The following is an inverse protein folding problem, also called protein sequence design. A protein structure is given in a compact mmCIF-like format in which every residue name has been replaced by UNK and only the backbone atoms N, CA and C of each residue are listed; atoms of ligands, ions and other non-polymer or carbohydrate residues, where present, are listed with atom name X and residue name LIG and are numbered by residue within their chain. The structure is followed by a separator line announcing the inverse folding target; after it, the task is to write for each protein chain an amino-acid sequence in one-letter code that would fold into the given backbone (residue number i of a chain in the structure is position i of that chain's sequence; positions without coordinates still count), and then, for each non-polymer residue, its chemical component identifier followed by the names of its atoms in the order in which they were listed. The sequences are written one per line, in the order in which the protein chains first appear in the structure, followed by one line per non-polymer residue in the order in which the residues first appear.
data_IF_085355305024
#
_entry.id   IF_085355305024
#
_cell.length_a   1.000
_cell.length_b   1.000
_cell.length_c   1.000
_cell.angle_alpha   90.00
_cell.angle_beta   90.00
_cell.angle_gamma   90.00
#
_symmetry.space_group_name_H-M   'P 1'
#
loop_
_entity.id
_entity.type
_entity.pdbx_description
1 polymer ?
#
# COMPACT_ATOMS: atom_id res chain seq x y z
N UNK A 1 -19.07 -13.35 -14.51
CA UNK A 1 -18.97 -14.39 -14.51
C UNK A 1 -17.85 -14.35 -15.46
N UNK A 2 -16.54 -14.93 -15.24
CA UNK A 2 -15.21 -15.14 -15.98
C UNK A 2 -15.58 -15.96 -17.01
N UNK A 3 -15.11 -15.82 -18.16
CA UNK A 3 -15.16 -16.65 -19.45
C UNK A 3 -13.82 -17.67 -19.58
N UNK A 4 -14.19 -18.98 -19.88
CA UNK A 4 -13.03 -19.98 -20.05
C UNK A 4 -11.86 -19.64 -21.06
N UNK A 5 -12.11 -18.30 -22.12
CA UNK A 5 -11.79 -18.09 -23.29
C UNK A 5 -10.74 -17.22 -22.53
N UNK A 6 -11.72 -16.15 -21.11
CA UNK A 6 -10.49 -14.83 -20.35
C UNK A 6 -9.43 -15.67 -19.81
N UNK A 7 -9.67 -17.02 -18.97
CA UNK A 7 -8.98 -17.78 -18.21
C UNK A 7 -7.70 -18.14 -18.97
N UNK A 8 -7.88 -18.96 -20.32
CA UNK A 8 -6.50 -19.37 -20.96
C UNK A 8 -5.58 -18.48 -21.58
N UNK A 9 -6.51 -16.85 -21.76
CA UNK A 9 -6.10 -15.77 -22.32
C UNK A 9 -5.40 -14.83 -21.27
N UNK A 10 -5.72 -15.48 -19.60
CA UNK A 10 -4.50 -15.17 -18.83
C UNK A 10 -3.43 -15.82 -18.42
N UNK A 11 -3.97 -16.89 -18.45
CA UNK A 11 -2.83 -17.87 -17.96
C UNK A 11 -1.73 -18.27 -18.98
N UNK A 12 -2.16 -17.90 -20.69
CA UNK A 12 -0.73 -17.10 -21.57
C UNK A 12 -0.21 -15.93 -21.26
N UNK A 13 -0.90 -14.87 -20.93
CA UNK A 13 -0.16 -13.57 -20.27
C UNK A 13 0.66 -13.85 -19.59
N UNK A 14 0.70 -14.84 -18.37
CA UNK A 14 1.74 -15.25 -17.02
C UNK A 14 2.36 -15.73 -17.41
N UNK A 15 2.06 -16.73 -18.42
CA UNK A 15 3.43 -17.61 -18.67
C UNK A 15 4.39 -16.68 -19.94
N UNK A 16 4.04 -15.90 -20.69
CA UNK A 16 4.89 -15.46 -21.97
C UNK A 16 5.06 -13.95 -21.76
N UNK A 17 4.57 -13.27 -20.52
CA UNK A 17 4.73 -11.95 -19.92
C UNK A 17 5.23 -11.34 -18.78
N UNK A 18 6.40 -12.14 -18.10
CA UNK A 18 6.49 -12.01 -16.97
C UNK A 18 5.54 -11.21 -15.68
N UNK A 19 4.41 -11.70 -15.75
CA UNK A 19 3.43 -10.82 -15.14
C UNK A 19 3.17 -11.25 -13.91
N UNK A 20 3.20 -9.77 -12.96
CA UNK A 20 3.62 -10.85 -11.04
C UNK A 20 2.20 -9.61 -10.47
N UNK A 21 1.77 -10.06 -9.34
CA UNK A 21 0.62 -9.21 -8.57
C UNK A 21 1.99 -8.65 -7.34
N UNK A 22 1.47 -7.49 -7.27
CA UNK A 22 3.12 -6.90 -6.67
C UNK A 22 3.01 -6.95 -5.68
N UNK A 23 1.01 -6.77 -5.09
CA UNK A 23 0.89 -6.91 -3.60
C UNK A 23 -0.51 -7.87 -3.41
N UNK A 24 -0.89 -8.17 -1.90
CA UNK A 24 -2.58 -8.49 -1.70
C UNK A 24 -2.17 -7.95 -0.27
N UNK A 25 -3.14 -6.63 -0.25
CA UNK A 25 -3.27 -5.58 0.98
C UNK A 25 -4.32 -5.76 1.66
N UNK A 26 -4.19 -6.44 2.80
CA UNK A 26 -5.45 -6.51 3.68
C UNK A 26 -5.75 -5.15 4.60
N UNK A 27 -6.86 -4.63 4.18
CA UNK A 27 -6.91 -3.26 5.11
C UNK A 27 -8.09 -3.61 6.12
N UNK A 28 -7.59 -3.55 7.55
CA UNK A 28 -8.32 -3.34 9.02
C UNK A 28 -8.80 -1.92 9.31
N UNK A 29 -10.02 -2.08 9.61
CA UNK A 29 -11.03 -0.97 10.52
C UNK A 29 -10.30 -1.38 11.90
N UNK A 30 -9.83 -0.58 12.63
CA UNK A 30 -9.16 0.00 13.73
C UNK A 30 -9.92 0.60 14.94
N UNK A 31 -11.25 1.07 14.53
CA UNK A 31 -12.07 2.15 15.16
C UNK A 31 -12.73 1.54 16.50
N UNK A 32 -13.08 0.17 16.90
CA UNK A 32 -13.20 -0.53 18.00
C UNK A 32 -12.17 -0.90 18.45
N UNK A 33 -10.58 -0.63 18.72
CA UNK A 33 -9.45 -0.67 19.48
C UNK A 33 -9.51 0.44 19.98
N UNK A 34 -10.22 1.57 20.07
CA UNK A 34 -10.09 2.43 20.63
C UNK A 34 -10.34 2.22 22.18
N UNK A 35 -9.29 2.84 23.41
CA UNK A 35 -9.24 2.65 24.90
C UNK A 35 -8.81 3.72 25.42
N UNK A 36 -9.14 4.67 26.19
CA UNK A 36 -8.38 5.78 27.43
C UNK A 36 -6.67 5.12 27.59
N UNK A 37 -6.87 3.69 28.08
CA UNK A 37 -5.44 3.41 27.89
C UNK A 37 -4.39 3.20 26.78
N UNK A 38 -3.63 3.35 26.35
CA UNK A 38 -2.68 3.32 25.55
C UNK A 38 -2.14 1.79 25.62
N UNK A 39 -2.07 0.23 26.77
CA UNK A 39 -1.82 -0.69 26.35
C UNK A 39 -3.01 -1.07 26.25
N UNK A 40 -3.97 -0.86 26.97
CA UNK A 40 -5.00 -1.72 25.90
C UNK A 40 -5.62 -1.54 24.89
N UNK A 41 -5.56 -0.56 24.45
CA UNK A 41 -5.49 -0.03 22.84
C UNK A 41 -4.84 -0.97 22.00
N UNK A 42 -3.03 -0.90 22.82
CA UNK A 42 -2.47 -1.47 21.61
C UNK A 42 -2.67 -2.89 21.75
N UNK A 43 -3.03 -3.29 22.91
CA UNK A 43 -3.43 -5.00 23.11
C UNK A 43 -4.61 -5.53 22.19
N UNK A 44 -4.98 -4.31 22.13
CA UNK A 44 -6.78 -4.93 21.24
C UNK A 44 -6.51 -4.96 19.51
N UNK A 45 -5.72 -3.52 19.31
CA UNK A 45 -4.80 -3.73 18.18
C UNK A 45 -3.79 -4.64 17.49
N UNK A 46 -3.00 -5.23 18.22
CA UNK A 46 -2.38 -6.79 18.45
C UNK A 46 -3.48 -7.58 17.79
N UNK A 47 -4.29 -8.21 18.50
CA UNK A 47 -5.18 -8.99 18.69
C UNK A 47 -6.20 -9.55 17.72
N UNK A 48 -6.48 -8.00 17.00
CA UNK A 48 -7.51 -7.67 16.24
C UNK A 48 -6.65 -8.18 14.72
N UNK A 49 -5.22 -7.61 14.67
CA UNK A 49 -4.30 -7.72 13.22
C UNK A 49 -4.30 -9.32 13.01
N UNK A 50 -3.48 -9.57 14.26
CA UNK A 50 -3.21 -11.19 14.49
C UNK A 50 -4.25 -12.46 13.96
N UNK A 51 -5.83 -12.32 14.73
CA UNK A 51 -6.94 -12.57 14.50
C UNK A 51 -7.43 -12.66 12.60
N UNK A 52 -7.65 -11.64 12.30
CA UNK A 52 -8.11 -11.03 11.03
C UNK A 52 -7.04 -11.41 9.61
N UNK A 53 -5.56 -10.96 9.90
CA UNK A 53 -4.21 -11.21 8.89
C UNK A 53 -3.52 -12.76 9.19
N UNK A 54 -4.25 -13.39 10.30
CA UNK A 54 -2.88 -14.41 10.73
C UNK A 54 -2.85 -15.57 9.47
N UNK A 55 -3.89 -15.87 8.52
CA UNK A 55 -3.85 -16.54 7.30
C UNK A 55 -3.51 -16.09 5.97
N UNK A 56 -3.13 -14.70 6.09
CA UNK A 56 -3.22 -13.54 5.11
C UNK A 56 -1.90 -14.48 4.35
N UNK A 57 -0.63 -14.34 4.77
CA UNK A 57 0.83 -14.78 3.92
C UNK A 57 0.46 -16.14 3.59
N UNK A 58 -0.08 -17.15 4.54
CA UNK A 58 -0.13 -18.32 4.18
C UNK A 58 -1.01 -18.76 2.76
N UNK A 59 -2.35 -17.87 3.08
CA UNK A 59 -2.99 -17.75 1.57
C UNK A 59 -2.81 -17.74 0.10
N UNK A 60 -1.94 -16.56 0.73
CA UNK A 60 -0.94 -15.77 -1.17
C UNK A 60 0.07 -17.34 -1.25
N UNK A 61 0.31 -17.54 -0.35
CA UNK A 61 1.55 -18.51 -1.18
C UNK A 61 0.51 -19.57 -1.44
N UNK A 62 -0.28 -19.92 -1.11
CA UNK A 62 -1.22 -21.20 -1.95
C UNK A 62 -1.97 -20.76 -2.89
N UNK A 63 -2.50 -19.06 -3.48
CA UNK A 63 -2.68 -19.32 -4.56
C UNK A 63 -1.18 -18.89 -5.62
N UNK A 64 0.09 -18.19 -5.09
CA UNK A 64 0.98 -18.52 -5.97
C UNK A 64 1.41 -19.49 -6.68
N UNK A 65 1.01 -21.09 -5.45
CA UNK A 65 1.36 -22.04 -5.94
C UNK A 65 0.37 -22.29 -7.14
N UNK A 66 -0.71 -22.37 -6.48
CA UNK A 66 -2.00 -22.91 -7.20
C UNK A 66 -1.95 -22.40 -9.24
N UNK A 67 -1.81 -20.99 -9.30
CA UNK A 67 -1.89 -20.09 -10.30
C UNK A 67 -0.91 -19.87 -11.02
N UNK A 68 0.28 -20.21 -10.46
CA UNK A 68 1.89 -20.30 -10.67
C UNK A 68 1.92 -18.58 -11.23
N UNK A 69 1.32 -17.37 -10.34
CA UNK A 69 1.09 -16.03 -10.67
C UNK A 69 2.09 -15.49 -8.89
N UNK A 70 3.27 -15.10 -9.22
CA UNK A 70 3.70 -14.56 -8.08
C UNK A 70 3.33 -13.43 -7.34
N UNK A 71 3.42 -13.81 -6.36
CA UNK A 71 2.86 -12.64 -4.99
C UNK A 71 3.95 -11.72 -4.73
N UNK A 72 4.52 -10.73 -5.04
CA UNK A 72 5.07 -9.97 -3.95
C UNK A 72 5.66 -9.96 -2.85
N UNK A 73 4.33 -9.54 -2.60
CA UNK A 73 4.43 -8.42 -1.35
C UNK A 73 3.04 -8.91 -0.92
N UNK A 74 2.77 -9.51 0.10
CA UNK A 74 1.59 -9.59 1.28
C UNK A 74 1.77 -8.48 2.35
N UNK A 75 0.70 -7.65 2.59
CA UNK A 75 0.50 -6.29 3.47
C UNK A 75 -0.51 -5.91 4.25
N UNK A 76 -0.20 -5.51 5.16
CA UNK A 76 -1.72 -4.61 6.24
C UNK A 76 -1.38 -3.18 5.83
N UNK A 77 -2.83 -2.86 6.11
CA UNK A 77 -3.16 -1.66 5.82
C UNK A 77 -4.15 -0.97 7.02
N UNK A 78 -4.17 -0.17 8.44
CA UNK A 78 -4.98 -0.04 9.19
C UNK A 78 -5.64 1.25 9.36
N UNK A 79 -6.30 1.61 10.15
CA UNK A 79 -7.19 2.91 10.02
C UNK A 79 -6.07 4.26 10.73
N UNK A 80 -5.90 5.16 10.02
CA UNK A 80 -5.24 6.15 10.43
C UNK A 80 -5.17 6.17 12.29
N UNK A 81 -3.63 5.86 12.71
CA UNK A 81 -3.81 5.75 14.04
C UNK A 81 -3.87 7.25 14.70
N UNK A 82 -4.34 8.02 14.21
CA UNK A 82 -4.24 9.59 15.41
C UNK A 82 -5.53 9.38 15.37
N UNK A 83 -6.51 8.70 14.43
CA UNK A 83 -7.88 8.88 14.94
C UNK A 83 -8.58 7.57 15.97
N UNK A 84 -7.29 6.86 15.97
CA UNK A 84 -7.21 5.86 17.22
C UNK A 84 -6.51 6.12 18.80
N UNK A 85 -5.74 6.90 18.47
CA UNK A 85 -4.74 7.36 19.38
C UNK A 85 -5.12 8.68 20.07
N UNK A 86 -6.18 9.02 19.55
CA UNK A 86 -7.04 10.72 20.30
C UNK A 86 -7.30 10.39 21.58
N UNK A 87 -8.18 9.04 21.45
CA UNK A 87 -8.85 9.16 22.69
C UNK A 87 -8.45 8.34 23.88
N UNK A 88 -7.19 8.50 23.75
CA UNK A 88 -5.91 8.05 25.30
C UNK A 88 -5.30 9.70 25.33
N UNK A 89 -5.14 9.65 26.63
CA UNK A 89 -4.53 10.32 27.47
C UNK A 89 -2.99 10.23 27.02
N UNK A 90 -2.37 9.44 26.48
CA UNK A 90 -0.89 9.58 26.21
C UNK A 90 -0.58 10.66 25.33
N UNK A 91 1.05 11.40 25.76
CA UNK A 91 1.27 12.20 25.17
C UNK A 91 2.61 11.55 24.32
N UNK A 92 2.51 10.12 23.98
CA UNK A 92 3.63 9.48 23.06
C UNK A 92 2.49 8.83 22.04
N UNK A 93 3.06 8.67 21.39
CA UNK A 93 2.14 7.51 20.55
C UNK A 93 3.11 6.51 19.86
N UNK A 94 4.20 6.34 19.48
CA UNK A 94 5.45 4.89 19.67
C UNK A 94 4.95 3.96 20.29
N UNK A 95 4.23 3.61 21.48
CA UNK A 95 3.69 2.34 21.89
C UNK A 95 2.72 1.72 20.63
N UNK A 96 1.90 2.49 20.02
CA UNK A 96 0.97 2.20 18.79
C UNK A 96 1.93 1.70 17.69
N UNK A 97 3.23 2.65 17.36
CA UNK A 97 3.70 1.78 16.31
C UNK A 97 4.60 0.55 16.61
N UNK A 98 4.63 0.34 17.68
CA UNK A 98 5.40 -0.76 18.45
C UNK A 98 4.73 -2.02 18.09
N UNK A 99 3.48 -1.74 18.99
CA UNK A 99 2.10 -2.58 18.47
C UNK A 99 1.39 -3.09 17.37
N UNK A 100 2.09 -2.31 16.19
CA UNK A 100 1.46 -2.13 14.97
C UNK A 100 2.32 -3.22 14.11
N UNK A 101 4.05 -2.93 14.72
CA UNK A 101 5.32 -3.80 14.42
C UNK A 101 5.48 -5.07 14.96
N UNK A 102 5.14 -5.31 16.09
CA UNK A 102 5.01 -7.16 16.49
C UNK A 102 4.00 -7.41 15.92
N UNK A 103 2.27 -6.93 15.70
CA UNK A 103 1.45 -7.53 14.95
C UNK A 103 2.04 -7.86 13.35
N UNK A 104 2.88 -7.16 12.76
CA UNK A 104 3.06 -7.11 11.39
C UNK A 104 4.12 -8.69 11.48
N UNK A 105 5.18 -8.40 12.26
CA UNK A 105 5.88 -10.01 12.38
C UNK A 105 5.46 -11.02 13.39
N UNK A 106 4.18 -11.21 13.50
CA UNK A 106 3.79 -12.42 14.30
C UNK A 106 3.13 -12.80 12.83
N UNK A 107 2.10 -12.02 12.20
CA UNK A 107 1.44 -12.00 10.83
C UNK A 107 2.33 -12.96 9.52
N UNK A 108 3.62 -12.37 9.65
CA UNK A 108 4.77 -12.34 8.94
C UNK A 108 4.35 -11.33 7.41
N UNK A 109 3.85 -10.21 7.62
CA UNK A 109 3.56 -9.63 6.60
C UNK A 109 4.90 -8.79 6.30
N UNK A 110 5.32 -8.11 5.20
CA UNK A 110 6.28 -7.34 4.47
C UNK A 110 6.18 -6.01 5.21
N UNK A 111 5.26 -5.32 5.38
CA UNK A 111 5.07 -4.01 5.89
C UNK A 111 3.55 -3.63 6.28
N UNK A 112 3.51 -2.94 7.09
CA UNK A 112 1.92 -2.24 8.24
C UNK A 112 1.99 -0.86 7.72
N UNK A 113 0.98 -0.90 6.81
CA UNK A 113 1.45 1.08 7.20
C UNK A 113 -0.32 1.09 7.57
N UNK A 114 -0.58 2.86 7.53
CA UNK A 114 -1.48 3.36 8.65
C UNK A 114 -1.36 4.14 9.81
N UNK A 115 -0.12 3.95 10.20
CA UNK A 115 0.55 4.98 10.84
C UNK A 115 0.74 6.83 10.62
N UNK A 116 -1.00 7.00 10.56
CA UNK A 116 -1.16 7.93 9.23
C UNK A 116 -2.06 9.22 10.21
N UNK A 117 -1.73 10.02 9.57
CA UNK A 117 -2.45 11.48 9.94
C UNK A 117 -3.18 12.18 8.88
N UNK A 118 -4.43 12.66 8.95
CA UNK A 118 -5.23 13.99 7.39
C UNK A 118 -5.64 14.93 8.36
N UNK A 119 -4.49 15.49 8.01
CA UNK A 119 -4.23 17.56 8.76
C UNK A 119 -4.72 18.50 7.79
N UNK A 120 -4.93 17.78 6.49
CA UNK A 120 -5.29 19.19 5.01
C UNK A 120 -6.28 19.62 5.61
N UNK A 121 -6.62 20.29 6.39
CA UNK A 121 -7.98 21.67 6.90
C UNK A 121 -7.22 21.75 8.22
N UNK A 122 -6.62 21.41 9.04
CA UNK A 122 -6.17 21.06 10.48
C UNK A 122 -5.64 20.43 10.70
N UNK A 123 -4.80 20.33 12.01
CA UNK A 123 -4.47 19.43 12.68
C UNK A 123 -5.05 19.34 14.33
N UNK A 124 -5.60 18.05 14.99
CA UNK A 124 -6.02 18.32 16.01
C UNK A 124 -4.54 17.76 16.93
N UNK A 125 -4.81 17.79 18.29
CA UNK A 125 -3.54 17.82 19.22
C UNK A 125 -3.44 15.85 19.30
N UNK A 126 -4.25 15.47 18.79
CA UNK A 126 -3.84 13.90 18.81
C UNK A 126 -3.12 13.50 17.27
N UNK A 127 -3.73 14.37 16.10
CA UNK A 127 -2.33 14.45 15.02
C UNK A 127 -1.11 15.02 14.86
N UNK A 128 -1.27 16.05 15.26
CA UNK A 128 0.07 16.68 16.27
C UNK A 128 1.07 15.73 16.94
N UNK A 129 0.58 15.23 17.88
CA UNK A 129 1.57 14.31 19.06
C UNK A 129 1.55 12.88 17.43
N UNK A 130 0.78 12.33 16.87
CA UNK A 130 0.88 11.16 15.79
C UNK A 130 2.15 11.85 15.02
N UNK A 131 2.20 12.89 14.79
CA UNK A 131 3.48 13.31 13.34
C UNK A 131 4.80 13.58 14.33
N UNK A 132 4.80 13.60 15.27
CA UNK A 132 5.95 14.29 15.89
C UNK A 132 6.38 13.11 16.72
N UNK A 133 5.79 11.71 16.57
CA UNK A 133 6.29 10.54 17.15
C UNK A 133 6.55 9.71 16.01
N UNK A 134 6.20 10.47 14.59
CA UNK A 134 7.16 9.33 13.62
C UNK A 134 8.09 9.35 13.67
N UNK A 135 9.45 10.18 13.68
CA UNK A 135 10.80 9.72 13.39
C UNK A 135 11.24 8.65 14.67
N UNK A 136 10.66 8.57 15.77
CA UNK A 136 10.98 7.53 16.78
C UNK A 136 10.27 6.29 16.41
N UNK A 137 8.90 6.73 15.98
CA UNK A 137 8.38 5.11 15.98
C UNK A 137 9.07 4.22 14.54
N UNK A 138 9.60 5.17 13.31
CA UNK A 138 9.78 4.52 12.32
C UNK A 138 11.35 4.31 12.17
N UNK A 139 12.11 4.47 13.39
CA UNK A 139 13.76 4.49 14.05
C UNK A 139 13.80 2.96 14.70
N UNK A 140 12.43 2.68 15.41
CA UNK A 140 12.14 1.63 16.45
C UNK A 140 11.29 0.61 16.02
N UNK A 141 10.92 0.55 14.82
CA UNK A 141 10.10 -0.37 14.32
C UNK A 141 11.08 -0.64 12.74
N UNK A 142 10.29 -1.96 12.02
CA UNK A 142 11.26 -2.24 10.67
C UNK A 142 10.08 -2.51 10.15
N UNK A 143 8.95 -3.12 10.04
CA UNK A 143 7.48 -3.02 8.90
C UNK A 143 6.89 -2.32 9.38
N UNK A 144 6.34 -1.31 9.93
CA UNK A 144 5.76 -0.07 10.10
C UNK A 144 5.93 1.09 9.23
N UNK A 145 5.12 1.16 8.54
CA UNK A 145 4.98 2.17 7.26
C UNK A 145 4.18 3.71 7.71
N UNK A 146 4.23 4.68 7.42
CA UNK A 146 3.92 5.53 8.05
C UNK A 146 3.49 6.91 6.81
N UNK A 147 2.24 7.85 6.55
CA UNK A 147 1.53 8.83 5.68
C UNK A 147 1.23 9.42 6.60
N UNK A 148 1.44 10.57 5.64
CA UNK A 148 0.28 12.09 6.34
C UNK A 148 0.10 12.58 5.34
N UNK A 149 -1.53 13.32 5.58
CA UNK A 149 -1.97 14.04 4.06
C UNK A 149 -2.07 15.33 4.29
N UNK A 150 -1.29 16.42 3.67
CA UNK A 150 -1.04 17.85 4.33
C UNK A 150 -1.97 18.82 3.35
N UNK A 151 -3.07 18.42 2.54
CA UNK A 151 -3.55 19.23 1.48
C UNK A 151 -4.51 18.48 0.76
N UNK A 152 -5.53 18.89 0.05
CA UNK A 152 -5.98 18.74 -0.85
C UNK A 152 -6.62 19.97 -1.80
N UNK A 153 -7.06 19.74 -2.93
CA UNK A 153 -7.62 20.52 -4.11
C UNK A 153 -9.01 21.85 -3.59
N UNK A 154 -9.34 20.86 -2.16
CA UNK A 154 -10.84 21.53 -2.00
C UNK A 154 -10.56 22.32 -0.69
N UNK A 155 -9.49 22.01 0.21
CA UNK A 155 -8.76 22.71 1.24
C UNK A 155 -7.93 23.51 0.88
N UNK A 156 -7.29 23.92 0.11
CA UNK A 156 -5.99 24.34 0.02
C UNK A 156 -4.53 23.04 0.75
N UNK A 157 -3.68 23.66 1.01
CA UNK A 157 -2.92 23.12 1.94
C UNK A 157 -2.53 23.42 3.06
N UNK A 158 -2.45 22.97 3.80
CA UNK A 158 -1.95 23.12 5.53
C UNK A 158 -0.39 23.64 5.38
N UNK A 159 -0.24 24.78 5.53
CA UNK A 159 1.28 25.22 5.67
C UNK A 159 2.24 24.49 6.82
N UNK A 160 1.39 24.80 8.11
CA UNK A 160 1.74 24.74 9.53
C UNK A 160 2.40 23.07 9.04
N UNK A 161 1.39 21.99 9.10
CA UNK A 161 1.58 21.07 8.40
C UNK A 161 2.82 20.36 7.43
N UNK A 162 3.25 21.38 6.67
CA UNK A 162 3.92 21.44 5.80
C UNK A 162 5.44 21.09 6.42
N UNK A 163 5.32 22.87 7.24
CA UNK A 163 6.54 22.80 8.22
C UNK A 163 7.16 21.64 8.94
N UNK A 164 5.97 21.19 9.78
CA UNK A 164 6.20 20.34 10.35
C UNK A 164 6.49 18.91 9.79
N UNK A 165 6.15 18.24 8.97
CA UNK A 165 6.83 17.20 8.15
C UNK A 165 7.78 17.61 7.50
N UNK A 166 8.44 18.95 6.93
CA UNK A 166 9.91 19.11 6.69
C UNK A 166 10.97 19.17 7.40
N UNK A 167 10.02 19.08 8.89
CA UNK A 167 11.18 18.78 10.33
C UNK A 167 11.32 17.55 10.32
N UNK A 168 10.32 16.81 10.82
CA UNK A 168 9.89 15.40 11.11
C UNK A 168 10.89 14.50 9.81
N UNK A 169 10.53 14.87 8.44
CA UNK A 169 11.57 14.16 7.77
C UNK A 169 12.99 14.31 7.75
N UNK A 170 13.78 15.89 8.24
CA UNK A 170 14.75 15.42 8.51
C UNK A 170 15.20 14.68 9.90
N UNK A 171 14.19 14.65 10.74
CA UNK A 171 14.85 14.58 12.28
C UNK A 171 14.93 12.60 11.83
N UNK A 172 13.51 12.10 11.01
CA UNK A 172 13.28 10.99 10.58
C UNK A 172 14.87 10.32 9.99
N UNK A 173 15.36 11.00 9.34
CA UNK A 173 16.68 10.98 8.49
C UNK A 173 18.00 10.76 9.48
N UNK A 174 18.04 11.67 10.45
CA UNK A 174 19.05 11.85 11.64
C UNK A 174 18.87 10.48 12.84
N UNK A 175 17.85 10.33 13.12
CA UNK A 175 17.24 9.28 14.14
C UNK A 175 17.76 7.68 13.59
N UNK A 176 17.69 7.66 11.90
CA UNK A 176 17.75 6.15 11.22
C UNK A 176 19.13 6.57 10.27
N UNK A 177 19.93 7.12 10.70
CA UNK A 177 21.36 7.33 10.26
C UNK A 177 22.41 6.14 9.80
N UNK A 178 22.70 5.52 10.73
CA UNK A 178 23.12 4.07 11.09
C UNK A 178 22.67 3.16 10.30
N UNK A 179 21.30 3.13 9.82
CA UNK A 179 20.58 2.24 8.39
C UNK A 179 20.54 2.90 7.05
N UNK A 180 21.40 3.83 7.14
CA UNK A 180 21.36 5.28 5.67
C UNK A 180 20.48 5.54 5.63
N UNK A 181 19.34 5.99 6.62
CA UNK A 181 18.25 6.92 6.75
C UNK A 181 16.86 5.85 5.93
N UNK A 182 17.18 4.67 6.61
CA UNK A 182 15.76 3.83 5.96
C UNK A 182 15.02 3.89 6.32
N UNK A 183 14.39 4.56 7.72
CA UNK A 183 13.15 5.70 8.38
C UNK A 183 12.36 6.25 7.25
N UNK A 184 13.33 7.16 6.42
CA UNK A 184 12.74 7.93 5.35
C UNK A 184 12.00 7.11 4.48
N UNK A 185 12.78 6.07 3.99
CA UNK A 185 11.97 5.31 2.83
C UNK A 185 10.43 4.76 3.28
N UNK A 186 10.20 4.35 4.53
CA UNK A 186 9.05 4.31 5.19
C UNK A 186 7.87 5.37 5.58
N UNK A 187 8.01 6.43 5.33
CA UNK A 187 7.07 7.40 5.35
C UNK A 187 7.09 8.33 4.11
N UNK A 188 5.90 8.89 3.38
CA UNK A 188 4.82 9.28 2.59
C UNK A 188 4.26 10.86 2.97
N UNK A 189 4.50 12.44 2.65
CA UNK A 189 3.45 12.98 2.51
C UNK A 189 2.89 13.27 1.44
N UNK A 190 1.77 13.39 1.72
CA UNK A 190 0.09 13.46 0.38
C UNK A 190 -0.18 14.80 0.76
N UNK A 191 -0.32 15.05 -1.02
CA UNK A 191 -1.20 16.10 -0.98
C UNK A 191 -2.52 15.31 -2.08
N UNK A 192 -3.42 15.48 -1.77
CA UNK A 192 -4.87 14.73 -2.03
C UNK A 192 -4.76 13.26 -2.31
N UNK A 193 -4.47 12.92 -1.04
CA UNK A 193 -4.63 11.43 -0.75
C UNK A 193 -6.31 10.87 -0.59
N UNK A 194 -6.52 9.88 -1.22
CA UNK A 194 -7.82 9.12 -1.06
C UNK A 194 -8.38 8.75 0.02
N UNK A 195 -9.62 8.44 0.13
CA UNK A 195 -10.09 8.07 1.09
C UNK A 195 -9.48 6.90 1.73
N UNK A 196 -8.89 6.14 1.04
CA UNK A 196 -8.38 4.85 1.64
C UNK A 196 -6.97 4.84 0.72
N UNK A 197 -5.98 4.07 0.82
CA UNK A 197 -4.92 3.83 -0.05
C UNK A 197 -4.40 2.35 0.49
N UNK A 198 -4.11 1.58 -0.39
CA UNK A 198 -3.78 0.00 -0.13
C UNK A 198 -2.28 -0.13 -0.34
N UNK A 199 -1.72 1.12 -1.03
CA UNK A 199 -0.35 0.47 -1.83
C UNK A 199 1.02 1.39 -0.75
N UNK A 200 1.49 0.87 -0.52
CA UNK A 200 2.95 1.37 0.46
C UNK A 200 4.04 2.03 -0.51
N UNK A 201 4.39 3.21 0.08
CA UNK A 201 4.59 2.94 1.89
C UNK A 201 3.48 3.95 2.63
N UNK A 202 2.29 4.43 1.65
CA UNK A 202 1.64 5.48 2.27
C UNK A 202 0.61 4.70 2.34
N UNK A 203 0.07 3.49 2.27
CA UNK A 203 -1.04 2.70 2.63
C UNK A 203 -1.67 3.38 3.92
N UNK A 204 -3.06 3.45 4.00
CA UNK A 204 -4.11 2.93 5.28
C UNK A 204 -5.56 2.64 4.85
N UNK A 205 -6.24 2.16 5.75
CA UNK A 205 -7.51 1.93 5.99
C UNK A 205 -8.40 3.23 6.07
N UNK A 206 -9.19 3.32 5.23
CA UNK A 206 -10.27 4.63 5.05
C UNK A 206 -11.13 4.61 6.02
N UNK A 207 -11.59 5.63 6.70
CA UNK A 207 -12.85 5.63 7.67
C UNK A 207 -14.34 5.26 6.62
N UNK A 208 -14.42 5.22 5.30
CA UNK A 208 -15.58 4.88 5.00
C UNK A 208 -15.31 3.27 4.57
N UNK A 209 -14.12 2.64 4.86
CA UNK A 209 -14.32 1.51 4.22
C UNK A 209 -14.45 0.39 5.29
N UNK A 210 -15.03 -0.97 4.72
CA UNK A 210 -16.06 -1.69 5.81
C UNK A 210 -14.63 -2.61 6.70
N UNK A 211 -15.27 -3.50 7.60
CA UNK A 211 -14.75 -3.80 9.05
C UNK A 211 -13.35 -4.21 8.24
N UNK A 212 -13.17 -5.11 6.81
CA UNK A 212 -11.75 -6.03 6.59
C UNK A 212 -12.26 -5.77 4.90
N UNK A 213 -10.96 -5.48 4.58
CA UNK A 213 -11.00 -5.70 2.72
C UNK A 213 -9.70 -6.27 2.50
N UNK A 214 -9.89 -7.24 1.30
CA UNK A 214 -8.73 -7.47 0.53
C UNK A 214 -8.52 -6.20 -0.95
N UNK A 215 -7.45 -5.88 -0.90
CA UNK A 215 -7.06 -4.71 -2.51
C UNK A 215 -6.17 -5.73 -2.97
N UNK A 216 -5.60 -5.62 -4.11
CA UNK A 216 -4.30 -6.16 -4.62
C UNK A 216 -4.41 -5.39 -5.89
N UNK A 217 -2.61 -4.95 -5.55
CA UNK A 217 -2.07 -4.54 -6.91
C UNK A 217 -1.46 -5.19 -7.88
N UNK A 218 -1.17 -4.98 -9.07
CA UNK A 218 -0.73 -5.22 -10.24
C UNK A 218 0.67 -4.81 -10.84
N UNK A 219 1.69 -5.11 -10.98
CA UNK A 219 2.55 -4.74 -11.63
C UNK A 219 2.06 -4.79 -13.64
N UNK A 220 2.65 -3.78 -13.51
CA UNK A 220 2.31 -3.68 -15.16
C UNK A 220 3.27 -3.28 -15.86
N UNK A 221 4.89 -2.55 -15.59
CA UNK A 221 5.22 -2.00 -16.35
C UNK A 221 5.82 -2.87 -17.37
N UNK A 222 6.40 -4.05 -17.31
CA UNK A 222 7.33 -4.76 -18.36
C UNK A 222 6.08 -5.54 -19.37
N UNK A 223 5.14 -5.66 -19.12
CA UNK A 223 3.95 -5.89 -19.52
C UNK A 223 3.63 -5.06 -21.30
N UNK A 224 3.24 -3.71 -20.28
CA UNK A 224 3.45 -2.56 -21.31
C UNK A 224 4.45 -2.44 -22.20
N UNK A 225 6.06 -3.00 -21.53
CA UNK A 225 7.13 -2.44 -22.58
C UNK A 225 6.75 -3.46 -23.61
N UNK A 226 6.95 -4.66 -23.30
CA UNK A 226 6.50 -6.13 -24.08
C UNK A 226 5.45 -5.74 -25.14
N UNK A 227 4.37 -5.11 -25.19
CA UNK A 227 3.12 -5.17 -25.76
C UNK A 227 3.82 -4.13 -27.14
N UNK A 228 4.08 -2.96 -26.41
CA UNK A 228 4.78 -2.29 -27.49
C UNK A 228 5.76 -2.35 -28.39
N UNK A 229 6.64 -2.88 -28.16
CA UNK A 229 7.49 -3.88 -29.19
C UNK A 229 6.67 -3.94 -30.30
N UNK A 230 5.45 -4.43 -30.55
CA UNK A 230 4.59 -5.02 -31.59
C UNK A 230 4.01 -3.80 -32.34
N UNK A 231 4.14 -2.50 -30.99
CA UNK A 231 3.41 -1.26 -31.82
C UNK A 231 4.58 -0.14 -32.37
N UNK A 232 5.98 -0.71 -32.00
CA UNK A 232 6.91 0.40 -32.73
C UNK A 232 6.87 0.79 -33.78
N UNK A 233 7.11 2.17 -34.15
CA UNK A 233 6.97 3.02 -35.59
C UNK A 233 5.21 3.16 -35.86
N UNK A 234 4.08 2.76 -35.22
CA UNK A 234 2.98 2.84 -35.56
C UNK A 234 2.21 4.48 -35.03
N UNK A 235 1.29 4.87 -35.90
CA UNK A 235 0.58 5.87 -34.87
C UNK A 235 0.06 5.86 -33.53
N UNK A 236 0.01 7.05 -32.89
CA UNK A 236 -0.20 6.64 -31.45
C UNK A 236 -1.33 6.52 -31.08
N UNK A 237 -2.81 6.05 -31.74
CA UNK A 237 -4.12 5.71 -31.80
C UNK A 237 -3.50 4.45 -31.67
N UNK A 238 -2.83 3.88 -32.17
CA UNK A 238 -2.54 2.49 -32.12
C UNK A 238 -1.32 2.10 -30.97
N UNK A 239 -0.70 2.61 -30.51
CA UNK A 239 -0.01 2.82 -29.16
C UNK A 239 -1.15 2.96 -28.33
N UNK A 240 -1.91 3.90 -27.94
CA UNK A 240 -2.71 4.05 -27.08
C UNK A 240 -3.66 2.79 -26.88
N UNK A 241 -3.83 2.61 -27.75
CA UNK A 241 -5.05 1.13 -27.94
C UNK A 241 -4.51 -0.18 -27.51
N UNK A 242 -3.12 -0.17 -27.56
CA UNK A 242 -1.90 -1.34 -27.17
C UNK A 242 -2.13 -1.29 -26.18
N UNK A 243 -1.84 0.06 -25.20
CA UNK A 243 -1.54 0.10 -23.86
C UNK A 243 -3.21 -0.25 -22.94
N UNK A 244 -4.15 0.36 -23.71
CA UNK A 244 -5.24 -0.12 -23.02
C UNK A 244 -6.11 -1.52 -22.95
N UNK A 245 -5.44 -2.25 -23.70
CA UNK A 245 -6.07 -3.58 -23.96
C UNK A 245 -4.79 -4.27 -23.18
N UNK A 246 -3.99 -4.25 -23.28
CA UNK A 246 -2.74 -4.13 -22.21
C UNK A 246 -3.13 -4.65 -20.62
N UNK A 247 -3.43 -2.82 -20.19
CA UNK A 247 -3.68 -2.56 -19.23
C UNK A 247 -5.24 -3.47 -18.63
N UNK A 248 -6.49 -3.76 -19.69
CA UNK A 248 -7.64 -4.03 -19.08
C UNK A 248 -7.15 -5.64 -18.66
N UNK A 249 -6.18 -6.17 -19.42
CA UNK A 249 -6.48 -7.53 -18.93
C UNK A 249 -4.83 -8.10 -17.74
N UNK A 250 -4.69 -6.64 -17.16
CA UNK A 250 -3.92 -6.49 -16.38
C UNK A 250 -4.51 -6.59 -15.13
N UNK A 251 -5.52 -5.78 -15.19
CA UNK A 251 -6.73 -5.66 -14.59
C UNK A 251 -7.20 -6.56 -14.02
N UNK A 252 -8.09 -7.64 -14.50
CA UNK A 252 -8.34 -8.53 -14.99
C UNK A 252 -7.89 -10.11 -14.22
N UNK A 253 -6.36 -10.02 -14.54
CA UNK A 253 -5.48 -11.32 -13.88
C UNK A 253 -5.77 -10.55 -12.30
N UNK A 254 -5.19 -9.58 -11.74
CA UNK A 254 -5.50 -8.84 -10.28
C UNK A 254 -7.13 -9.31 -9.81
N UNK A 255 -7.94 -9.15 -10.59
CA UNK A 255 -9.45 -9.52 -9.92
C UNK A 255 -9.43 -10.69 -9.53
N UNK A 256 -8.75 -11.70 -10.83
CA UNK A 256 -9.30 -13.07 -10.36
C UNK A 256 -8.01 -13.18 -9.00
N UNK A 257 -7.06 -13.09 -8.70
CA UNK A 257 -6.34 -13.22 -7.79
C UNK A 257 -7.45 -12.17 -6.22
N UNK A 258 -7.54 -11.49 -6.76
CA UNK A 258 -8.53 -10.58 -5.63
C UNK A 258 -9.18 -11.58 -4.77
N UNK A 259 -10.49 -11.80 -5.91
CA UNK A 259 -11.73 -13.16 -5.80
C UNK A 259 -11.28 -14.51 -4.85
N UNK A 260 -10.42 -14.97 -5.31
CA UNK A 260 -9.88 -16.08 -4.84
C UNK A 260 -9.39 -15.70 -3.07
N UNK A 261 -8.51 -14.97 -2.91
CA UNK A 261 -7.63 -14.60 -1.98
C UNK A 261 -9.35 -13.69 -0.70
N UNK A 262 -10.16 -13.09 -1.28
CA UNK A 262 -11.30 -12.74 -0.79
C UNK A 262 -12.20 -14.09 -0.41
N UNK A 263 -12.42 -15.05 -0.97
CA UNK A 263 -12.92 -16.01 -0.65
C UNK A 263 -12.29 -16.69 -0.09
N UNK A 264 -10.79 -17.13 0.39
CA UNK A 264 -10.21 -18.19 1.62
C UNK A 264 -10.40 -17.74 2.67
N UNK A 265 -10.17 -16.23 2.37
CA UNK A 265 -10.07 -15.75 3.71
C UNK A 265 -11.12 -15.44 4.13
N UNK A 266 -12.44 -14.84 3.48
CA UNK A 266 -13.90 -14.87 3.85
C UNK A 266 -13.46 -13.05 4.14
N UNK A 267 -12.66 -12.24 3.84
CA UNK A 267 -12.80 -11.01 3.84
C UNK A 267 -13.43 -10.29 2.35
N UNK A 268 -13.92 -9.27 2.49
CA UNK A 268 -14.61 -8.56 0.80
C UNK A 268 -13.78 -8.55 -0.03
N UNK A 269 -13.34 -8.29 -1.07
CA UNK A 269 -12.35 -7.85 -1.79
C UNK A 269 -13.43 -6.23 -1.99
N UNK A 270 -12.33 -5.15 -2.29
CA UNK A 270 -11.68 -4.12 -2.16
C UNK A 270 -11.87 -3.46 -3.97
N UNK A 271 -10.32 -3.28 -3.83
CA UNK A 271 -10.25 -2.53 -4.79
C UNK A 271 -8.69 -3.45 -5.91
N UNK A 272 -8.89 -3.19 -7.01
CA UNK A 272 -7.07 -3.81 -8.02
C UNK A 272 -6.89 -2.45 -8.72
N UNK A 273 -5.48 -1.81 -8.26
CA UNK A 273 -5.25 -1.09 -9.15
C UNK A 273 -3.52 -1.72 -9.88
N UNK A 274 -3.75 -0.63 -10.62
CA UNK A 274 -1.84 -1.06 -11.82
C UNK A 274 -0.84 -0.41 -10.47
N UNK A 275 0.11 -0.75 -10.70
CA UNK A 275 1.17 0.12 -10.30
C UNK A 275 2.22 0.17 -11.34
N UNK A 276 2.73 1.24 -11.27
CA UNK A 276 3.56 1.60 -12.53
C UNK A 276 5.20 1.96 -11.76
N UNK A 277 4.91 1.08 -10.67
CA UNK A 277 5.90 1.43 -9.63
C UNK A 277 7.37 0.29 -10.46
N UNK A 278 8.59 0.42 -10.77
CA UNK A 278 9.09 -0.06 -11.32
C UNK A 278 9.63 -1.25 -10.40
N UNK A 279 10.12 -2.61 -10.90
CA UNK A 279 11.09 -3.34 -9.71
C UNK A 279 12.56 -3.01 -10.42
N UNK A 280 13.64 -3.69 -9.88
CA UNK A 280 15.10 -3.54 -10.07
C UNK A 280 15.60 -4.25 -11.63
N UNK A 281 14.43 -5.42 -11.49
CA UNK A 281 14.77 -5.66 -13.43
C UNK A 281 14.58 -5.04 -14.07
N UNK A 282 15.81 -5.29 -15.28
CA UNK A 282 16.00 -4.95 -16.65
C UNK A 282 14.50 -4.87 -17.69
N UNK A 283 14.14 -3.97 -17.85
CA UNK A 283 12.96 -3.45 -18.78
C UNK A 283 11.81 -4.00 -18.13
N UNK A 284 11.44 -3.35 -17.23
CA UNK A 284 10.61 -3.22 -16.07
C UNK A 284 10.92 -1.65 -15.84
N UNK A 285 10.53 -0.94 -16.59
CA UNK A 285 10.62 0.59 -16.17
C UNK A 285 9.77 1.60 -16.96
N UNK A 286 9.33 2.22 -16.60
CA UNK A 286 8.12 3.42 -17.35
C UNK A 286 9.28 4.29 -18.67
N UNK A 287 10.38 4.30 -17.84
CA UNK A 287 11.78 4.86 -18.90
C UNK A 287 11.48 4.20 -19.86
N UNK A 288 11.45 2.57 -19.97
CA UNK A 288 11.81 2.19 -21.18
C UNK A 288 10.54 2.15 -22.03
N UNK A 289 9.38 1.95 -21.44
CA UNK A 289 8.35 2.13 -21.99
C UNK A 289 8.14 3.53 -23.12
N UNK A 290 8.70 4.77 -22.25
CA UNK A 290 8.77 5.83 -22.60
C UNK A 290 9.96 6.03 -24.26
N UNK A 291 10.65 5.49 -23.95
CA UNK A 291 12.09 5.09 -24.76
C UNK A 291 11.06 4.26 -25.95
N UNK A 292 10.38 3.38 -26.02
CA UNK A 292 9.83 2.06 -26.86
C UNK A 292 8.67 3.56 -27.87
N UNK A 293 8.38 4.06 -27.12
CA UNK A 293 7.54 5.04 -27.75
C UNK A 293 8.30 5.77 -28.63
N UNK A 294 9.41 6.08 -28.69
CA UNK A 294 10.15 7.21 -29.75
C UNK A 294 10.59 8.45 -28.72
N UNK A 295 10.94 8.32 -27.93
CA UNK A 295 11.66 9.03 -26.82
C UNK A 295 12.71 8.54 -27.02
N UNK A 296 14.40 9.47 -26.94
CA UNK A 296 15.51 9.13 -27.30
C UNK A 296 15.73 8.98 -25.67
N UNK A 297 16.99 8.30 -25.08
CA UNK A 297 17.45 8.07 -24.09
C UNK A 297 18.58 9.47 -23.71
#
# INVERSE_FOLDING_TARGET
MINQGEILQTIEMIDQQHLDVRTITMGISLRDCCDPDINKSCDKIYDKICRLAGDLVKTGKAIESEFGIPIVNKRVSVTPISLVAECCEADDYVPFALALDRAAQEVGVDFLGGYSALVHKGSTVGDDKLIRSIPQALAETKYVCSSVNIGTTRAGINMDAVKLMGQTVKKTAELTKDSGGMGCAKLVVFCNAVEDNPFMAGAFHGVGEPECAINVGVSGPGVVYHALKGARGKPLDEVAETIKRTAFRITRMGQLVAQEASLRLGVPFGVVDLSLAPTPAVGDSVADILEEMGLSS
#
